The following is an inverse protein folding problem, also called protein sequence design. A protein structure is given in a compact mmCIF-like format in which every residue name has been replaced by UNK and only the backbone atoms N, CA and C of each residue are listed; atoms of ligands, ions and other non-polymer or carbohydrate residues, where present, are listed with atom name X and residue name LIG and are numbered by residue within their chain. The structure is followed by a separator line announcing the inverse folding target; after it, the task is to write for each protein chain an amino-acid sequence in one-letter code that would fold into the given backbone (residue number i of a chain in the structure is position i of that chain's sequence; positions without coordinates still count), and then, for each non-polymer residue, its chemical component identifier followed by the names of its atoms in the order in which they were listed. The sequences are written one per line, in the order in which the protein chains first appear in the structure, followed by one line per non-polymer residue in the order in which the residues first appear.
data_IF_334072753753
#
_entry.id   IF_334072753753
#
_cell.length_a   1.000
_cell.length_b   1.000
_cell.length_c   1.000
_cell.angle_alpha   90.00
_cell.angle_beta   90.00
_cell.angle_gamma   90.00
#
_symmetry.space_group_name_H-M   'P 1'
#
loop_
_entity.id
_entity.type
_entity.pdbx_description
1 polymer ?
#
# COMPACT_ATOMS: atom_id res chain seq x y z
N UNK A 1 -13.77 -25.96 33.72
CA UNK A 1 -13.23 -24.66 33.04
C UNK A 1 -12.50 -24.04 34.12
N UNK A 2 -10.79 -24.31 33.76
CA UNK A 2 -10.10 -23.50 34.66
C UNK A 2 -9.98 -22.38 35.23
N UNK A 3 -10.46 -21.85 36.47
CA UNK A 3 -10.39 -20.54 36.92
C UNK A 3 -9.38 -19.62 36.43
N UNK A 4 -9.94 -18.83 35.34
CA UNK A 4 -9.00 -17.86 35.41
C UNK A 4 -8.19 -17.04 36.11
N UNK A 5 -7.32 -16.82 36.54
CA UNK A 5 -6.38 -16.37 37.47
C UNK A 5 -6.18 -14.90 36.94
N UNK A 6 -6.77 -14.24 37.92
CA UNK A 6 -6.17 -12.54 37.41
C UNK A 6 -5.32 -12.23 38.57
N UNK A 7 -4.09 -11.39 38.42
CA UNK A 7 -3.62 -10.24 38.92
C UNK A 7 -4.58 -8.71 39.10
N UNK A 8 -4.74 -7.98 40.18
CA UNK A 8 -5.34 -6.47 40.13
C UNK A 8 -3.77 -5.44 39.82
N UNK A 9 -4.42 -4.96 39.02
CA UNK A 9 -3.16 -3.65 38.94
C UNK A 9 -4.60 -2.74 38.86
N UNK A 10 -3.82 -1.45 39.30
CA UNK A 10 -4.63 -0.07 39.48
C UNK A 10 -4.18 1.27 38.63
N UNK A 11 -4.95 1.75 38.11
CA UNK A 11 -4.42 3.34 37.87
C UNK A 11 -5.18 3.99 38.50
N UNK A 12 -5.15 5.76 37.88
CA UNK A 12 -5.66 6.74 38.73
C UNK A 12 -7.80 6.38 38.25
N UNK A 13 -7.78 5.93 37.08
CA UNK A 13 -9.28 5.14 37.69
C UNK A 13 -9.43 4.15 38.04
N UNK A 14 -8.92 3.25 38.95
CA UNK A 14 -9.31 2.83 39.59
C UNK A 14 -8.82 0.80 39.28
N UNK A 15 -9.02 0.29 40.43
CA UNK A 15 -8.32 -1.06 40.11
C UNK A 15 -9.40 -1.99 38.71
N UNK A 16 -8.60 -2.89 37.67
CA UNK A 16 -9.10 -3.77 37.52
C UNK A 16 -8.18 -4.85 37.43
N UNK A 17 -8.99 -6.47 36.96
CA UNK A 17 -8.42 -7.48 36.84
C UNK A 17 -8.08 -7.46 35.55
N UNK A 18 -6.59 -7.74 35.50
CA UNK A 18 -5.53 -8.12 34.54
C UNK A 18 -5.37 -10.17 34.18
N UNK A 19 -5.67 -10.97 33.32
CA UNK A 19 -4.66 -12.33 33.16
C UNK A 19 -3.52 -12.08 33.52
N UNK A 20 -3.22 -13.07 35.03
CA UNK A 20 -1.99 -13.31 35.26
C UNK A 20 -1.02 -13.75 33.95
N UNK A 21 -1.55 -14.61 32.75
CA UNK A 21 -0.69 -14.61 32.31
C UNK A 21 -0.12 -13.18 31.02
N UNK A 22 -1.26 -12.41 31.10
CA UNK A 22 -0.97 -11.49 30.10
C UNK A 22 0.14 -10.10 30.57
N UNK A 23 1.07 -10.33 29.36
CA UNK A 23 1.94 -9.07 29.58
C UNK A 23 1.38 -7.63 29.51
N UNK A 24 0.57 -7.76 29.07
CA UNK A 24 -0.21 -6.16 29.19
C UNK A 24 -0.98 -6.08 30.34
N UNK A 25 -1.38 -4.36 30.89
CA UNK A 25 -1.49 -4.08 32.38
C UNK A 25 -2.71 -3.50 31.79
N UNK A 26 -2.91 -2.55 33.04
CA UNK A 26 -4.70 -2.56 33.89
C UNK A 26 -4.62 -1.19 32.43
N UNK A 27 -4.01 -0.45 31.99
CA UNK A 27 -4.14 0.51 30.95
C UNK A 27 -4.67 -0.27 29.36
N UNK A 28 -4.05 -1.03 28.86
CA UNK A 28 -4.28 -2.05 28.09
C UNK A 28 -5.65 -2.51 28.35
N UNK A 29 -5.71 -3.17 29.35
CA UNK A 29 -7.53 -3.98 29.83
C UNK A 29 -8.20 -3.10 29.73
N UNK A 30 -7.96 -1.74 30.03
CA UNK A 30 -9.00 -0.81 29.68
C UNK A 30 -9.34 -0.28 29.06
N UNK A 31 -8.44 -0.74 27.78
CA UNK A 31 -8.55 0.01 26.21
C UNK A 31 -8.98 -1.08 25.82
N UNK A 32 -8.90 -2.22 25.84
CA UNK A 32 -9.77 -3.76 25.16
C UNK A 32 -11.29 -3.41 25.47
N UNK A 33 -11.71 -3.20 26.74
CA UNK A 33 -13.18 -2.87 27.15
C UNK A 33 -13.49 -1.85 26.42
N UNK A 34 -12.58 -0.63 26.47
CA UNK A 34 -13.17 0.50 25.83
C UNK A 34 -13.51 0.30 23.99
N UNK A 35 -12.48 0.03 23.71
CA UNK A 35 -12.87 0.18 22.47
C UNK A 35 -12.70 -1.39 21.24
N UNK A 36 -14.20 -1.56 21.26
CA UNK A 36 -14.49 -2.95 20.47
C UNK A 36 -14.73 -2.04 19.08
N UNK A 37 -14.11 -1.39 18.42
CA UNK A 37 -14.69 -0.36 16.86
C UNK A 37 -14.42 -0.89 15.96
N UNK A 38 -13.35 -1.71 15.62
CA UNK A 38 -12.68 -2.33 14.16
C UNK A 38 -12.59 -3.73 13.64
N UNK A 39 -12.51 -4.29 14.70
CA UNK A 39 -12.20 -5.63 14.82
C UNK A 39 -10.56 -6.01 14.66
N UNK A 40 -9.72 -4.99 14.00
CA UNK A 40 -8.71 -4.95 13.96
C UNK A 40 -7.41 -4.41 15.34
N UNK A 41 -6.82 -5.55 15.20
CA UNK A 41 -5.94 -4.84 16.54
C UNK A 41 -4.42 -4.81 16.16
N UNK A 42 -3.76 -3.98 17.24
CA UNK A 42 -2.48 -3.51 16.66
C UNK A 42 -1.61 -4.92 16.51
N UNK A 43 -1.93 -5.88 16.65
CA UNK A 43 -0.86 -7.57 16.61
C UNK A 43 -1.73 -8.04 15.12
N UNK A 44 -2.86 -7.51 14.29
CA UNK A 44 -2.47 -7.93 13.08
C UNK A 44 -1.98 -7.25 12.20
N UNK A 45 -1.02 -5.84 12.51
CA UNK A 45 0.20 -5.71 11.90
C UNK A 45 1.42 -5.74 12.86
N UNK A 46 2.28 -7.01 12.44
CA UNK A 46 3.45 -7.36 12.79
C UNK A 46 4.24 -6.28 12.98
N UNK A 47 4.42 -5.63 11.81
CA UNK A 47 5.50 -4.31 11.58
C UNK A 47 5.32 -3.15 12.47
N UNK A 48 4.28 -3.26 12.88
CA UNK A 48 3.83 -2.04 13.75
C UNK A 48 4.10 -2.54 15.00
N UNK A 49 3.87 -3.86 15.44
CA UNK A 49 4.65 -4.36 17.16
C UNK A 49 5.89 -4.20 16.96
N UNK A 50 6.88 -4.56 15.72
CA UNK A 50 7.77 -4.53 15.82
C UNK A 50 8.68 -3.08 15.97
N UNK A 51 7.30 -2.04 14.96
CA UNK A 51 8.16 -0.74 15.20
C UNK A 51 8.01 0.13 16.03
N UNK A 52 7.51 -0.05 16.91
CA UNK A 52 6.57 0.22 18.42
C UNK A 52 8.20 -0.40 19.46
N UNK A 53 8.57 -1.63 19.43
CA UNK A 53 9.63 -1.93 20.11
C UNK A 53 11.07 -1.19 19.50
N UNK A 54 11.33 -1.18 18.46
CA UNK A 54 12.34 -0.44 17.79
C UNK A 54 12.28 1.12 18.46
N UNK A 55 11.41 1.60 18.66
CA UNK A 55 11.30 2.87 19.23
C UNK A 55 11.44 3.25 20.34
N UNK A 56 10.88 1.98 21.20
CA UNK A 56 11.08 1.91 22.79
C UNK A 56 12.67 1.05 23.20
N UNK A 57 13.10 0.95 22.08
CA UNK A 57 14.68 0.12 22.77
C UNK A 57 15.73 1.26 22.43
N UNK A 58 15.71 2.02 20.82
CA UNK A 58 16.25 3.54 20.69
C UNK A 58 15.99 4.33 21.81
N UNK A 59 15.01 4.30 22.34
CA UNK A 59 14.43 5.39 23.64
C UNK A 59 15.50 5.00 24.59
N UNK A 60 15.04 3.46 25.20
CA UNK A 60 15.74 3.19 26.25
C UNK A 60 17.40 3.20 26.24
N UNK A 61 18.07 3.37 25.15
CA UNK A 61 19.49 3.50 25.12
C UNK A 61 19.88 4.38 24.96
N UNK A 62 19.31 6.02 24.63
CA UNK A 62 19.10 7.03 24.74
C UNK A 62 19.21 7.38 26.34
N UNK A 63 18.74 7.01 26.77
CA UNK A 63 18.00 7.72 28.19
C UNK A 63 19.16 6.78 29.28
N UNK A 64 19.30 5.86 28.89
CA UNK A 64 20.56 5.19 29.13
C UNK A 64 21.99 5.82 29.04
N UNK A 65 22.46 6.23 27.81
CA UNK A 65 23.84 7.26 27.56
C UNK A 65 23.57 8.73 28.02
N UNK A 66 22.37 9.29 28.06
CA UNK A 66 21.99 10.68 28.86
C UNK A 66 22.04 10.24 30.29
N UNK A 67 22.27 9.08 31.02
CA UNK A 67 22.22 9.28 32.50
C UNK A 67 20.88 10.04 32.98
N UNK A 68 19.95 9.25 32.21
CA UNK A 68 18.52 9.28 32.45
C UNK A 68 18.01 8.31 33.38
N UNK A 69 18.18 7.30 32.59
CA UNK A 69 18.09 5.88 33.27
C UNK A 69 19.13 4.76 33.97
N UNK A 70 18.55 3.99 34.89
CA UNK A 70 19.51 3.18 35.13
C UNK A 70 20.07 2.41 34.48
N UNK A 71 21.56 1.65 34.46
CA UNK A 71 22.13 0.61 33.33
C UNK A 71 21.02 -0.45 33.22
N UNK A 72 20.87 -0.87 34.72
CA UNK A 72 20.14 -2.14 34.49
C UNK A 72 19.35 -2.74 34.39
N UNK A 73 18.23 -1.48 34.25
CA UNK A 73 16.38 -1.30 33.93
C UNK A 73 16.71 -1.32 32.27
N UNK A 74 17.51 0.06 31.72
CA UNK A 74 17.40 0.25 30.72
C UNK A 74 18.33 -1.11 29.60
N UNK A 75 18.99 -1.82 30.13
CA UNK A 75 19.36 -3.31 29.89
C UNK A 75 18.13 -4.27 29.57
N UNK A 76 17.77 -4.26 30.94
CA UNK A 76 16.55 -5.29 30.76
C UNK A 76 15.20 -4.75 29.66
N UNK A 77 14.67 -3.64 29.87
CA UNK A 77 14.18 -3.08 28.54
C UNK A 77 14.47 -3.14 27.33
N UNK A 78 15.97 -3.02 26.69
CA UNK A 78 16.40 -3.35 25.29
C UNK A 78 16.16 -4.98 25.29
N UNK A 79 16.46 -5.32 26.27
CA UNK A 79 16.32 -6.76 25.86
C UNK A 79 14.82 -7.48 25.32
N UNK A 80 13.75 -6.94 26.06
CA UNK A 80 12.45 -6.95 26.16
C UNK A 80 11.88 -6.84 25.09
N UNK A 81 12.84 -5.49 24.29
CA UNK A 81 11.99 -5.00 23.04
C UNK A 81 12.93 -5.77 21.46
N UNK A 82 14.36 -6.31 21.95
CA UNK A 82 14.13 -7.64 21.35
C UNK A 82 13.82 -8.53 21.03
N UNK A 83 13.35 -9.19 22.05
CA UNK A 83 12.56 -10.14 21.44
C UNK A 83 11.39 -9.80 21.45
N UNK A 84 10.84 -8.98 21.15
CA UNK A 84 9.86 -8.39 20.71
C UNK A 84 9.44 -8.12 19.24
N UNK A 85 11.17 -7.78 19.08
CA UNK A 85 11.48 -7.62 17.32
C UNK A 85 11.56 -8.61 16.80
N UNK A 86 12.13 -9.74 17.53
CA UNK A 86 12.19 -10.97 16.87
C UNK A 86 10.89 -12.20 16.85
N UNK A 87 9.68 -11.60 16.90
CA UNK A 87 8.42 -11.93 16.57
C UNK A 87 7.86 -12.68 18.00
N UNK A 88 8.37 -12.71 19.20
CA UNK A 88 7.94 -12.93 20.62
C UNK A 88 7.05 -11.98 20.96
N UNK A 89 5.44 -12.35 21.68
CA UNK A 89 4.53 -11.76 22.57
C UNK A 89 3.66 -10.68 21.57
N UNK A 90 3.79 -10.98 20.33
CA UNK A 90 2.69 -10.09 19.33
C UNK A 90 1.15 -10.23 19.76
N UNK A 91 0.95 -11.14 20.74
CA UNK A 91 0.01 -11.61 20.56
C UNK A 91 -1.00 -10.94 21.86
N UNK A 92 0.27 -10.07 22.49
CA UNK A 92 0.37 -9.25 24.11
C UNK A 92 -0.05 -7.75 23.53
N UNK A 93 -0.31 -7.42 22.14
CA UNK A 93 -1.01 -6.05 21.61
C UNK A 93 -2.01 -6.25 21.54
N UNK A 94 -3.48 -6.31 21.91
CA UNK A 94 -4.62 -6.83 21.43
C UNK A 94 -5.47 -5.15 21.50
N UNK A 95 -5.23 -4.19 21.37
CA UNK A 95 -5.69 -3.01 21.35
C UNK A 95 -6.08 -3.09 19.98
N UNK A 96 -7.80 -2.21 19.93
CA UNK A 96 -7.99 -1.68 18.59
C UNK A 96 -7.67 -1.02 17.98
N UNK A 97 -6.88 -0.70 16.50
CA UNK A 97 -6.63 0.44 16.35
C UNK A 97 -7.34 1.35 16.14
N UNK A 98 -8.95 1.59 16.34
CA UNK A 98 -9.72 3.06 16.46
C UNK A 98 -9.35 3.24 17.81
N UNK A 99 -8.93 4.08 18.15
CA UNK A 99 -9.68 4.43 19.57
C UNK A 99 -9.39 5.98 19.37
N UNK A 100 -9.72 6.33 20.56
CA UNK A 100 -9.65 8.17 21.15
C UNK A 100 -8.46 8.00 21.76
N UNK A 101 -7.95 9.03 22.31
CA UNK A 101 -6.65 9.34 23.18
C UNK A 101 -5.29 9.49 22.32
N UNK A 102 -5.71 9.99 20.85
CA UNK A 102 -4.47 9.95 20.41
C UNK A 102 -3.08 8.98 19.76
N UNK A 103 -3.72 7.63 19.92
CA UNK A 103 -3.08 6.72 20.39
C UNK A 103 -2.03 6.24 21.63
N UNK A 104 -2.57 6.57 22.90
CA UNK A 104 -2.76 6.58 24.07
C UNK A 104 -2.04 5.00 24.64
N UNK A 105 -3.47 3.80 23.92
CA UNK A 105 -3.57 3.04 24.29
C UNK A 105 -2.61 2.01 23.36
N UNK A 106 -2.10 2.22 22.56
CA UNK A 106 -0.84 1.48 21.79
C UNK A 106 0.42 1.98 22.82
N UNK A 107 0.59 3.43 22.77
CA UNK A 107 1.65 3.68 23.43
C UNK A 107 2.00 2.77 24.91
N UNK A 108 1.02 2.86 25.44
CA UNK A 108 0.45 2.48 26.95
C UNK A 108 0.52 0.56 27.17
N UNK A 109 0.15 0.11 25.83
CA UNK A 109 0.19 -1.40 25.58
C UNK A 109 1.71 -1.84 25.46
N UNK A 110 2.32 -1.25 24.87
CA UNK A 110 3.72 -1.53 24.43
C UNK A 110 4.68 -1.31 25.43
N UNK A 111 4.51 -0.03 26.33
CA UNK A 111 5.57 0.27 27.69
C UNK A 111 4.75 -0.82 29.08
N UNK A 112 3.52 -1.06 28.97
CA UNK A 112 3.28 -2.69 29.52
C UNK A 112 3.54 -3.88 29.43
N UNK A 113 3.82 -4.05 27.98
CA UNK A 113 4.14 -5.31 28.13
C UNK A 113 5.57 -5.29 27.48
N UNK A 114 6.58 -4.36 27.92
CA UNK A 114 7.93 -4.04 27.87
C UNK A 114 8.47 -4.64 29.33
N UNK A 115 7.78 -3.84 30.13
CA UNK A 115 7.62 -3.48 31.54
C UNK A 115 7.38 -5.03 31.93
N UNK A 116 6.25 -5.12 31.79
CA UNK A 116 6.52 -6.54 32.75
C UNK A 116 7.54 -7.91 31.87
N UNK A 117 7.74 -7.47 30.54
CA UNK A 117 9.04 -8.62 30.27
C UNK A 117 10.24 -7.88 31.01
N UNK A 118 10.63 -7.31 30.97
CA UNK A 118 11.67 -6.47 31.58
C UNK A 118 11.71 -6.60 33.13
N UNK A 119 10.73 -6.77 33.95
CA UNK A 119 10.83 -7.21 35.75
C UNK A 119 11.41 -8.65 35.61
N UNK A 120 10.75 -9.80 34.52
CA UNK A 120 10.73 -11.14 34.44
C UNK A 120 12.38 -11.13 34.04
N UNK A 121 12.98 -10.47 33.55
CA UNK A 121 14.63 -10.58 32.68
C UNK A 121 15.20 -10.14 34.31
N UNK A 122 15.01 -9.10 34.56
CA UNK A 122 15.83 -8.54 35.93
C UNK A 122 15.59 -9.54 37.35
N UNK A 123 14.27 -10.61 37.36
CA UNK A 123 13.92 -11.60 38.17
C UNK A 123 12.83 -11.23 39.01
N UNK A 124 11.84 -9.81 38.58
CA UNK A 124 10.84 -10.02 39.69
C UNK A 124 9.49 -10.73 38.72
N UNK A 125 8.30 -10.17 39.56
CA UNK A 125 6.80 -10.84 39.17
C UNK A 125 6.30 -9.72 37.99
N UNK A 126 5.67 -10.21 37.34
CA UNK A 126 5.08 -9.13 36.51
C UNK A 126 3.77 -8.23 37.08
N UNK A 127 3.77 -6.60 37.40
CA UNK A 127 3.06 -6.06 37.91
C UNK A 127 3.86 -5.12 39.11
N UNK A 128 4.95 -5.80 39.18
CA UNK A 128 6.31 -5.31 40.42
C UNK A 128 6.69 -3.87 39.93
N UNK A 129 5.82 -3.30 39.69
CA UNK A 129 6.25 -1.82 38.82
C UNK A 129 6.96 -0.71 39.68
N UNK A 130 7.56 -1.14 41.30
CA UNK A 130 8.13 -0.29 41.57
C UNK A 130 9.82 -0.58 40.97
N UNK A 131 10.11 -1.65 40.50
CA UNK A 131 11.42 -1.85 39.60
C UNK A 131 11.41 -2.00 38.34
N UNK A 132 10.42 -1.62 37.64
CA UNK A 132 10.45 -1.53 36.47
C UNK A 132 9.00 -0.63 35.56
N UNK A 133 8.60 0.93 36.26
CA UNK A 133 7.45 1.20 35.68
C UNK A 133 7.48 1.63 33.69
N UNK A 134 6.04 0.64 33.43
CA UNK A 134 5.34 1.39 32.21
C UNK A 134 5.56 3.14 31.98
N UNK A 135 5.50 3.73 32.77
CA UNK A 135 5.37 5.69 32.69
C UNK A 135 6.91 5.68 33.14
N UNK A 136 7.59 5.71 34.25
CA UNK A 136 9.11 6.16 34.98
C UNK A 136 9.56 5.31 34.01
N UNK A 137 9.76 4.75 33.52
CA UNK A 137 11.11 3.75 33.20
C UNK A 137 10.84 3.85 31.43
N UNK A 138 9.92 2.82 31.03
CA UNK A 138 9.56 2.56 29.57
C UNK A 138 9.36 3.79 28.93
N UNK A 139 8.61 4.45 29.41
CA UNK A 139 8.03 6.16 29.00
C UNK A 139 9.27 7.29 29.37
N UNK A 140 10.04 6.68 29.50
CA UNK A 140 11.19 7.61 30.25
C UNK A 140 11.37 8.82 28.68
N UNK A 141 11.21 10.21 29.54
CA UNK A 141 11.50 11.42 28.26
C UNK A 141 10.36 11.17 27.25
N UNK A 142 9.31 10.39 27.02
CA UNK A 142 8.67 10.41 26.26
C UNK A 142 7.26 11.05 26.40
N UNK A 143 6.04 10.94 25.05
CA UNK A 143 5.05 10.93 25.64
C UNK A 143 4.57 10.09 24.45
N UNK A 144 2.92 9.72 24.46
CA UNK A 144 2.74 9.51 23.03
C UNK A 144 2.22 10.13 21.80
N UNK A 145 2.60 11.23 22.30
CA UNK A 145 2.70 12.38 21.32
C UNK A 145 3.94 12.32 20.17
N UNK A 146 4.89 11.65 20.55
CA UNK A 146 5.90 11.59 20.09
C UNK A 146 6.69 10.51 19.04
N UNK A 147 6.27 9.05 20.70
CA UNK A 147 6.92 7.55 20.35
C UNK A 147 5.87 7.21 19.20
N UNK A 148 4.32 7.58 19.47
CA UNK A 148 3.19 6.97 18.79
C UNK A 148 3.27 7.35 17.27
N UNK A 149 3.72 8.80 16.78
CA UNK A 149 3.44 8.87 15.67
C UNK A 149 4.58 8.16 14.65
N UNK A 150 6.37 8.14 15.52
CA UNK A 150 7.36 8.11 15.47
C UNK A 150 7.43 6.08 14.94
N UNK A 151 6.56 5.43 15.70
CA UNK A 151 6.13 4.09 15.40
C UNK A 151 5.20 3.56 14.47
N UNK A 152 4.51 4.34 13.87
CA UNK A 152 3.28 3.96 12.78
C UNK A 152 4.42 4.95 11.60
N UNK A 153 5.29 5.77 11.56
CA UNK A 153 6.01 6.14 10.43
C UNK A 153 7.19 5.04 10.32
N UNK A 154 7.58 4.52 11.17
CA UNK A 154 8.71 3.20 10.58
C UNK A 154 7.96 2.32 10.29
N UNK A 155 6.62 1.74 10.91
CA UNK A 155 5.78 0.47 10.53
C UNK A 155 5.26 1.23 9.28
N UNK A 156 5.17 1.94 9.14
CA UNK A 156 4.84 2.39 7.29
C UNK A 156 6.08 1.70 6.15
N UNK A 157 6.96 2.39 6.60
CA UNK A 157 8.59 2.34 6.24
C UNK A 157 8.61 0.98 6.00
N UNK A 158 8.56 -0.10 6.97
CA UNK A 158 8.41 -1.42 6.51
C UNK A 158 7.49 -2.25 5.61
N UNK A 159 6.49 -1.67 6.23
CA UNK A 159 5.58 -2.19 5.54
C UNK A 159 5.81 -1.56 3.14
N UNK A 160 6.13 -0.61 3.50
CA UNK A 160 6.48 -0.39 1.82
C UNK A 160 7.00 -1.24 1.14
N UNK A 161 7.99 -1.94 1.71
CA UNK A 161 9.41 -2.91 1.25
C UNK A 161 8.77 -3.50 0.50
N UNK A 162 7.21 -4.46 1.15
CA UNK A 162 6.62 -5.28 0.92
C UNK A 162 5.49 -5.08 -0.38
N UNK A 163 5.07 -3.97 -0.15
CA UNK A 163 4.58 -3.16 -1.38
C UNK A 163 5.26 -2.72 -2.72
N UNK A 164 6.32 -2.44 -2.36
CA UNK A 164 7.44 -1.94 -3.42
C UNK A 164 7.63 -3.37 -4.37
N UNK A 165 8.01 -3.94 -3.56
CA UNK A 165 8.55 -5.45 -4.34
C UNK A 165 7.16 -6.08 -5.01
N UNK A 166 5.98 -5.96 -4.33
CA UNK A 166 4.32 -6.66 -5.14
C UNK A 166 4.37 -5.65 -6.57
N UNK A 167 4.94 -4.30 -6.40
CA UNK A 167 4.73 -3.68 -7.58
C UNK A 167 5.60 -3.63 -8.66
N UNK A 168 6.72 -3.74 -8.70
CA UNK A 168 8.14 -4.36 -9.27
C UNK A 168 7.77 -5.98 -9.86
N UNK A 169 7.32 -6.49 -9.06
CA UNK A 169 7.00 -8.07 -9.73
C UNK A 169 5.97 -8.19 -10.50
N UNK A 170 5.21 -7.01 -10.42
CA UNK A 170 3.63 -6.58 -11.47
C UNK A 170 4.26 -6.40 -12.41
N UNK A 171 4.96 -5.45 -12.81
CA UNK A 171 5.47 -4.34 -13.62
C UNK A 171 6.44 -5.57 -14.19
N UNK A 172 7.61 -6.01 -13.83
CA UNK A 172 7.98 -7.72 -14.56
C UNK A 172 6.84 -8.55 -15.53
N UNK A 173 6.00 -8.66 -14.57
CA UNK A 173 5.18 -9.57 -15.40
C UNK A 173 4.34 -8.59 -16.60
N UNK A 174 3.94 -7.81 -16.27
CA UNK A 174 3.77 -6.71 -17.84
C UNK A 174 4.34 -6.86 -18.91
N UNK A 175 5.94 -6.24 -18.47
CA UNK A 175 6.76 -6.76 -19.32
C UNK A 175 7.20 -8.06 -19.89
N UNK A 176 7.08 -9.31 -19.22
CA UNK A 176 7.34 -10.23 -20.02
C UNK A 176 6.38 -10.48 -20.88
N UNK A 177 5.10 -10.28 -20.14
CA UNK A 177 3.72 -10.35 -21.53
C UNK A 177 4.20 -9.24 -22.47
N UNK A 178 4.21 -8.05 -22.37
CA UNK A 178 4.86 -7.13 -23.71
C UNK A 178 5.61 -7.75 -24.65
N UNK A 179 6.32 -8.47 -24.02
CA UNK A 179 7.44 -9.06 -25.15
C UNK A 179 6.86 -10.29 -25.62
N UNK A 180 6.09 -10.84 -24.82
CA UNK A 180 5.41 -12.54 -25.61
C UNK A 180 4.55 -12.22 -26.40
N UNK A 181 3.94 -10.37 -26.22
CA UNK A 181 2.83 -10.35 -27.70
C UNK A 181 3.45 -9.07 -28.40
N UNK A 182 4.92 -8.72 -28.51
CA UNK A 182 5.45 -7.80 -29.54
C UNK A 182 5.01 -7.80 -31.00
N UNK A 183 4.78 -9.36 -31.17
CA UNK A 183 4.36 -9.28 -33.23
C UNK A 183 2.57 -9.35 -33.31
N UNK A 184 1.85 -9.32 -31.97
CA UNK A 184 0.53 -9.55 -32.39
C UNK A 184 -0.42 -8.33 -32.28
N UNK A 185 -0.61 -8.00 -33.66
CA UNK A 185 -1.56 -6.50 -33.78
C UNK A 185 -2.84 -6.91 -33.36
N UNK A 186 -3.20 -5.37 -33.15
CA UNK A 186 -4.39 -5.06 -32.58
C UNK A 186 -5.07 -3.88 -32.84
N UNK A 187 -6.23 -3.71 -33.37
CA UNK A 187 -6.63 -2.01 -33.20
C UNK A 187 -6.22 -1.18 -31.87
N UNK A 188 -5.67 -0.36 -31.98
CA UNK A 188 -5.95 0.92 -30.97
C UNK A 188 -6.98 1.27 -30.35
N UNK A 189 -8.07 1.82 -29.55
CA UNK A 189 -9.12 2.50 -29.43
C UNK A 189 -8.84 3.81 -28.68
N UNK A 190 -9.30 4.77 -28.90
CA UNK A 190 -9.74 5.89 -28.32
C UNK A 190 -11.49 6.66 -28.36
N UNK A 191 -11.49 6.85 -26.82
CA UNK A 191 -12.98 7.01 -26.60
C UNK A 191 -13.65 5.52 -26.68
N UNK A 192 -13.05 4.58 -27.36
CA UNK A 192 -14.10 2.77 -27.45
C UNK A 192 -14.11 2.93 -28.84
N UNK A 193 -13.97 3.99 -29.74
CA UNK A 193 -14.01 3.81 -31.21
C UNK A 193 -12.55 3.64 -32.21
N UNK A 194 -12.64 2.77 -32.77
CA UNK A 194 -11.25 2.39 -33.51
C UNK A 194 -10.30 3.61 -33.95
N UNK A 195 -9.40 3.30 -33.77
CA UNK A 195 -8.16 4.42 -34.05
C UNK A 195 -7.29 4.20 -35.11
N UNK A 196 -6.34 3.29 -34.65
CA UNK A 196 -4.73 2.79 -35.56
C UNK A 196 -4.32 1.77 -34.32
N UNK A 197 -3.95 0.58 -36.00
CA UNK A 197 -3.18 -0.10 -35.51
C UNK A 197 -2.00 -0.22 -34.63
N UNK A 198 -2.06 -1.02 -33.86
CA UNK A 198 -0.91 -1.26 -32.47
C UNK A 198 -0.54 -2.57 -32.66
N UNK A 199 0.18 -2.93 -31.31
CA UNK A 199 0.32 -4.05 -31.16
C UNK A 199 0.08 -4.58 -29.70
N UNK A 200 -0.25 -5.92 -29.23
CA UNK A 200 -0.75 -5.99 -28.27
C UNK A 200 0.01 -6.48 -27.04
N UNK A 201 1.49 -5.83 -27.75
CA UNK A 201 2.85 -5.97 -26.63
C UNK A 201 3.08 -4.77 -26.63
N UNK A 202 2.73 -3.28 -27.41
CA UNK A 202 2.98 -1.94 -26.59
C UNK A 202 2.07 -1.68 -25.97
N UNK A 203 1.31 -2.16 -26.05
CA UNK A 203 0.05 -1.64 -24.47
C UNK A 203 0.30 -2.03 -23.53
N UNK A 204 0.68 -3.69 -23.32
CA UNK A 204 1.69 -4.58 -22.37
C UNK A 204 2.49 -4.03 -21.30
N UNK A 205 3.34 -3.13 -22.47
CA UNK A 205 4.68 -2.55 -22.04
C UNK A 205 3.97 -0.89 -21.61
N UNK A 206 3.33 -0.47 -21.78
CA UNK A 206 2.50 0.66 -21.92
C UNK A 206 1.91 0.39 -20.61
N UNK A 207 1.80 -0.54 -19.95
CA UNK A 207 0.74 -0.63 -18.46
C UNK A 207 1.72 -0.54 -17.82
N UNK A 208 3.23 -1.24 -17.83
CA UNK A 208 4.71 -1.92 -17.16
C UNK A 208 5.06 -0.02 -16.94
N UNK A 209 5.03 0.48 -17.64
CA UNK A 209 5.64 1.82 -17.38
C UNK A 209 4.99 3.20 -17.15
N UNK A 210 3.52 2.71 -17.14
CA UNK A 210 2.95 3.06 -16.28
C UNK A 210 2.57 3.23 -14.75
N UNK A 211 2.81 2.06 -14.66
CA UNK A 211 2.70 1.25 -13.05
C UNK A 211 4.48 1.96 -12.66
N UNK A 212 5.63 1.70 -13.38
CA UNK A 212 7.03 2.03 -13.10
C UNK A 212 7.24 3.44 -12.50
N UNK A 213 6.42 4.64 -12.96
CA UNK A 213 6.30 5.59 -12.47
C UNK A 213 5.88 5.99 -11.06
N UNK A 214 5.68 4.84 -10.76
CA UNK A 214 4.94 4.93 -9.34
C UNK A 214 6.16 4.62 -7.75
N UNK A 215 6.72 3.73 -8.66
CA UNK A 215 8.39 3.29 -7.70
C UNK A 215 8.87 4.55 -7.36
N UNK A 216 9.05 5.29 -8.26
CA UNK A 216 10.29 6.51 -7.88
C UNK A 216 9.23 7.92 -6.89
N UNK A 217 7.68 7.62 -7.63
CA UNK A 217 6.72 8.31 -6.65
C UNK A 217 6.73 7.78 -4.93
N UNK A 218 6.20 6.67 -4.98
CA UNK A 218 6.50 6.32 -3.34
C UNK A 218 7.35 6.82 -2.93
N UNK A 219 8.74 5.91 -3.01
CA UNK A 219 9.87 6.26 -2.94
C UNK A 219 10.16 7.22 -2.29
N UNK A 220 9.87 8.66 -3.04
CA UNK A 220 9.72 9.94 -2.38
C UNK A 220 9.12 10.38 -1.52
N UNK A 221 7.52 9.85 -1.22
CA UNK A 221 6.90 10.19 -0.26
C UNK A 221 6.85 8.90 0.90
N UNK A 222 7.87 8.14 0.79
CA UNK A 222 8.51 7.54 1.86
C UNK A 222 9.31 7.78 2.49
N UNK A 223 10.28 8.49 1.55
CA UNK A 223 11.29 9.80 2.36
C UNK A 223 10.72 10.42 3.79
N UNK A 224 9.73 11.11 2.97
CA UNK A 224 9.24 12.40 4.70
C UNK A 224 8.36 11.55 5.71
N UNK A 225 9.11 10.30 5.23
CA UNK A 225 8.64 9.50 7.02
C UNK A 225 9.68 9.00 7.66
N UNK A 226 10.98 9.19 7.40
CA UNK A 226 12.46 9.05 8.12
C UNK A 226 12.29 10.56 9.25
N UNK A 227 11.96 11.65 8.74
CA UNK A 227 11.59 12.88 10.20
C UNK A 227 10.67 12.26 10.99
N UNK A 228 11.57 11.97 12.79
CA UNK A 228 10.40 11.60 13.36
C UNK A 228 10.42 13.20 14.75
N UNK A 229 9.59 13.08 15.24
CA UNK A 229 10.06 14.37 16.60
C UNK A 229 9.65 13.67 17.81
N UNK A 230 10.89 12.26 17.97
CA UNK A 230 11.22 11.73 19.59
C UNK A 230 12.04 12.77 19.81
N UNK A 231 11.59 12.96 21.28
CA UNK A 231 12.17 13.93 22.31
C UNK A 231 11.61 15.18 22.13
N UNK A 232 10.47 15.61 21.80
CA UNK A 232 9.24 16.67 21.75
C UNK A 232 8.62 16.23 22.84
N UNK A 233 8.33 15.17 23.43
CA UNK A 233 6.89 14.69 24.48
C UNK A 233 5.99 15.31 24.70
N UNK A 234 5.48 15.92 24.67
CA UNK A 234 4.09 16.22 25.50
C UNK A 234 3.55 17.46 23.76
N UNK A 235 4.01 18.32 23.64
CA UNK A 235 4.21 19.82 22.75
C UNK A 235 5.23 20.32 21.84
N UNK A 236 6.03 19.03 21.91
CA UNK A 236 7.23 19.67 20.96
C UNK A 236 8.61 20.10 21.51
N UNK A 237 8.33 20.97 22.56
CA UNK A 237 9.18 21.69 23.61
C UNK A 237 10.47 20.79 24.06
N UNK A 238 10.06 19.52 24.18
CA UNK A 238 11.06 18.62 24.86
C UNK A 238 11.17 18.58 26.44
N UNK A 239 10.16 18.59 27.27
CA UNK A 239 9.45 19.08 28.78
C UNK A 239 10.01 17.23 29.08
N UNK A 240 10.89 17.31 30.36
CA UNK A 240 11.61 15.90 30.70
C UNK A 240 12.90 15.30 30.42
N UNK A 241 12.70 15.77 28.76
CA UNK A 241 13.92 15.13 27.95
C UNK A 241 15.15 16.14 28.30
N UNK A 242 16.38 15.15 28.24
CA UNK A 242 17.35 15.32 28.50
C UNK A 242 18.03 16.11 27.22
N UNK A 243 19.01 17.23 27.54
CA UNK A 243 19.39 17.72 26.31
C UNK A 243 20.09 16.67 25.59
N UNK A 244 19.96 16.73 23.86
CA UNK A 244 20.60 15.79 23.15
C UNK A 244 19.80 14.81 22.94
N UNK A 245 18.64 14.33 23.80
CA UNK A 245 17.62 12.70 23.67
C UNK A 245 16.79 13.05 21.90
N UNK A 246 16.96 14.29 21.35
CA UNK A 246 16.19 13.98 19.30
C UNK A 246 17.20 13.35 18.80
N UNK A 247 18.09 14.29 18.59
CA UNK A 247 18.93 13.99 17.64
C UNK A 247 20.05 12.30 18.19
N UNK A 248 20.42 12.11 19.44
CA UNK A 248 20.85 10.72 20.24
C UNK A 248 20.36 9.26 19.87
N UNK A 249 18.63 9.75 19.67
CA UNK A 249 17.65 8.82 20.02
C UNK A 249 17.44 8.22 18.08
N UNK A 250 17.43 9.44 17.21
CA UNK A 250 17.09 9.02 16.12
C UNK A 250 18.58 8.46 15.35
N UNK A 251 19.76 8.82 16.23
CA UNK A 251 20.71 8.03 15.78
C UNK A 251 21.00 6.87 16.32
N UNK A 252 20.47 6.20 17.47
CA UNK A 252 19.67 4.97 17.83
C UNK A 252 19.14 3.75 17.02
N UNK A 253 17.97 4.75 16.89
CA UNK A 253 16.83 4.29 15.60
C UNK A 253 17.60 4.05 13.96
N UNK A 254 18.76 4.86 13.53
CA UNK A 254 19.18 4.65 13.11
C UNK A 254 20.26 3.36 12.69
N UNK A 255 21.07 3.21 13.84
CA UNK A 255 21.67 1.61 13.92
C UNK A 255 21.49 1.32 14.08
N UNK A 256 20.00 0.74 14.90
CA UNK A 256 19.32 -0.40 14.94
C UNK A 256 18.51 -1.03 13.94
N UNK A 257 17.99 0.07 12.98
CA UNK A 257 17.18 -0.30 11.91
C UNK A 257 17.91 -0.40 10.41
N UNK A 258 19.02 0.54 10.28
CA UNK A 258 19.65 0.45 9.03
C UNK A 258 19.15 1.59 8.29
N UNK A 259 17.92 2.31 8.66
CA UNK A 259 17.20 3.14 8.16
C UNK A 259 17.41 4.72 8.30
N UNK A 260 17.38 5.92 7.80
CA UNK A 260 18.13 6.99 8.01
C UNK A 260 17.19 8.15 8.44
N UNK A 261 16.88 7.49 9.60
CA UNK A 261 15.80 8.68 10.65
C UNK A 261 16.61 9.84 10.68
N UNK A 262 16.08 11.17 11.28
CA UNK A 262 16.63 12.56 11.18
C UNK A 262 15.52 13.11 12.16
N UNK A 263 15.81 13.62 13.52
CA UNK A 263 15.41 14.33 13.90
C UNK A 263 14.58 15.77 13.78
N UNK A 264 13.04 15.65 13.95
CA UNK A 264 12.67 16.74 13.11
C UNK A 264 13.20 18.46 13.71
N UNK A 265 13.74 19.38 12.75
CA UNK A 265 14.07 20.79 13.19
C UNK A 265 13.44 21.29 13.96
N UNK A 266 12.49 21.38 14.21
CA UNK A 266 11.44 22.08 14.93
C UNK A 266 10.19 20.99 15.37
N UNK A 267 10.43 20.74 16.19
CA UNK A 267 9.53 19.86 17.29
C UNK A 267 8.47 20.01 17.71
N UNK A 268 8.23 21.38 17.65
CA UNK A 268 6.89 21.91 18.22
C UNK A 268 6.03 21.97 16.47
N UNK A 269 6.60 22.17 15.69
CA UNK A 269 5.73 22.25 14.26
C UNK A 269 5.53 20.98 14.14
N UNK A 270 6.78 20.00 14.13
CA UNK A 270 6.15 18.21 13.86
C UNK A 270 5.47 17.72 14.79
N UNK A 271 5.29 18.41 15.63
CA UNK A 271 4.53 17.01 16.48
C UNK A 271 2.64 17.25 16.35
N UNK A 272 2.35 18.23 15.73
CA UNK A 272 0.85 18.13 15.54
C UNK A 272 0.89 18.04 13.81
N UNK A 273 1.61 18.03 13.12
CA UNK A 273 1.80 17.62 11.64
C UNK A 273 1.85 16.37 10.90
N UNK A 274 0.69 16.00 9.86
CA UNK A 274 0.71 14.94 9.50
C UNK A 274 0.85 15.44 8.19
N UNK A 275 1.34 16.22 7.59
CA UNK A 275 1.74 16.34 5.77
C UNK A 275 2.82 15.05 4.94
N UNK A 276 3.24 14.90 6.21
CA UNK A 276 3.75 13.57 5.52
C UNK A 276 3.41 12.57 4.89
N UNK A 277 1.94 11.96 6.09
CA UNK A 277 1.02 10.98 5.69
C UNK A 277 -0.05 11.18 4.48
N UNK A 278 -0.45 12.34 4.59
CA UNK A 278 -1.43 12.85 3.36
C UNK A 278 -0.87 12.74 1.99
N UNK A 279 0.67 12.99 2.25
CA UNK A 279 1.42 12.45 0.56
C UNK A 279 1.50 11.23 0.36
N UNK A 280 2.01 10.80 1.77
CA UNK A 280 2.27 9.11 1.44
C UNK A 280 0.92 8.32 1.11
N UNK A 281 -0.51 8.82 1.85
CA UNK A 281 -1.76 8.10 1.22
C UNK A 281 -2.23 8.80 -0.24
N UNK A 282 -1.74 10.34 -0.56
CA UNK A 282 -1.70 10.58 -1.71
C UNK A 282 -1.00 9.51 -3.08
N UNK A 283 -0.07 9.29 -2.71
CA UNK A 283 1.12 8.34 -3.47
C UNK A 283 0.56 7.26 -3.62
N UNK A 284 -0.03 6.78 -2.55
CA UNK A 284 -0.71 5.04 -2.43
C UNK A 284 -2.63 5.18 -3.30
N UNK A 285 -2.82 6.36 -3.26
CA UNK A 285 -4.45 6.57 -3.92
C UNK A 285 -3.74 6.55 -5.76
N UNK A 286 -2.61 7.23 -5.81
CA UNK A 286 -2.15 7.58 -7.06
C UNK A 286 -2.29 5.98 -7.62
N UNK A 287 -1.28 5.35 -6.98
CA UNK A 287 -1.20 3.83 -7.90
C UNK A 287 -2.24 3.06 -7.67
N UNK A 288 -2.98 3.18 -7.04
CA UNK A 288 -4.51 2.88 -7.03
C UNK A 288 -5.72 2.58 -8.21
N UNK A 289 -5.34 4.03 -8.29
CA UNK A 289 -6.08 4.71 -9.86
C UNK A 289 -5.58 4.29 -10.92
N UNK A 290 -3.93 4.26 -11.19
CA UNK A 290 -3.72 3.47 -12.11
C UNK A 290 -3.98 1.92 -12.35
N UNK A 291 -4.05 1.63 -11.61
CA UNK A 291 -3.92 0.20 -11.45
C UNK A 291 -5.33 -0.51 -12.02
N UNK A 292 -6.63 0.67 -11.25
CA UNK A 292 -7.56 0.10 -11.64
C UNK A 292 -8.26 0.25 -12.95
N UNK A 293 -7.23 1.65 -13.42
CA UNK A 293 -7.47 1.68 -14.91
C UNK A 293 -7.40 0.77 -15.67
N UNK A 294 -5.75 -0.08 -15.47
CA UNK A 294 -5.44 -1.35 -16.11
C UNK A 294 -6.49 -2.28 -15.77
N UNK A 295 -7.04 -2.61 -14.62
CA UNK A 295 -7.98 -3.80 -14.44
C UNK A 295 -9.24 -3.49 -15.36
N UNK A 296 -9.71 -2.55 -15.36
CA UNK A 296 -11.10 -1.65 -16.38
C UNK A 296 -10.55 -2.06 -17.95
N UNK A 297 -9.22 -1.89 -18.26
CA UNK A 297 -8.97 -1.92 -19.80
C UNK A 297 -9.16 -3.74 -20.05
N UNK A 298 -7.98 -4.60 -19.14
CA UNK A 298 -8.22 -5.99 -18.99
C UNK A 298 -9.34 -6.85 -19.33
N UNK A 299 -10.09 -5.77 -18.36
CA UNK A 299 -11.92 -6.61 -18.37
C UNK A 299 -12.32 -6.56 -19.66
N UNK A 300 -12.43 -4.97 -20.08
CA UNK A 300 -13.08 -4.90 -21.31
C UNK A 300 -12.27 -5.86 -22.63
N UNK A 301 -10.83 -5.70 -22.48
CA UNK A 301 -10.38 -6.58 -23.74
C UNK A 301 -10.84 -8.23 -23.49
N UNK A 302 -11.46 -8.65 -22.37
CA UNK A 302 -11.48 -10.14 -22.50
C UNK A 302 -13.08 -10.30 -22.90
N UNK A 303 -13.83 -9.17 -22.55
CA UNK A 303 -15.21 -9.43 -22.48
C UNK A 303 -15.47 -10.13 -23.67
N UNK A 304 -16.90 -11.07 -23.39
CA UNK A 304 -17.41 -11.70 -24.85
C UNK A 304 -17.77 -13.37 -23.89
N UNK A 305 -17.45 -14.17 -24.51
CA UNK A 305 -16.36 -14.43 -24.98
C UNK A 305 -16.91 -14.31 -26.87
N UNK A 306 -18.38 -14.49 -27.37
CA UNK A 306 -18.58 -14.17 -28.78
C UNK A 306 -19.13 -12.35 -28.86
N UNK A 307 -19.68 -12.11 -28.01
CA UNK A 307 -20.55 -10.57 -27.87
C UNK A 307 -19.75 -9.76 -27.35
N UNK A 308 -18.67 -9.43 -27.41
CA UNK A 308 -17.60 -8.62 -27.07
C UNK A 308 -16.46 -8.66 -27.53
N UNK A 309 -15.57 -7.61 -27.17
CA UNK A 309 -13.73 -8.09 -27.72
C UNK A 309 -13.25 -8.85 -27.85
N UNK A 310 -13.37 -9.74 -26.42
CA UNK A 310 -12.16 -11.39 -26.97
C UNK A 310 -10.95 -11.05 -27.28
N UNK A 311 -10.44 -9.88 -26.91
CA UNK A 311 -9.01 -9.45 -27.81
C UNK A 311 -8.12 -11.06 -27.09
N UNK A 312 -7.98 -10.76 -25.33
CA UNK A 312 -7.51 -11.73 -24.66
C UNK A 312 -7.84 -12.74 -23.99
N UNK A 313 -7.67 -13.77 -23.03
CA UNK A 313 -8.27 -14.42 -22.29
C UNK A 313 -7.54 -14.69 -20.89
N UNK A 314 -8.38 -14.40 -19.75
CA UNK A 314 -7.81 -14.14 -18.44
C UNK A 314 -7.85 -15.87 -18.08
N UNK A 315 -7.25 -15.79 -17.23
CA UNK A 315 -6.92 -17.29 -16.59
C UNK A 315 -8.63 -17.83 -15.67
N UNK A 316 -9.12 -18.52 -16.07
CA UNK A 316 -10.49 -18.97 -15.44
C UNK A 316 -9.99 -19.17 -13.66
N UNK A 317 -10.84 -18.19 -12.59
CA UNK A 317 -10.55 -18.36 -11.56
C UNK A 317 -11.36 -18.86 -10.81
N UNK A 318 -12.75 -18.58 -11.27
CA UNK A 318 -14.12 -19.15 -10.74
C UNK A 318 -14.99 -19.97 -11.66
N UNK A 319 -15.92 -20.42 -11.04
CA UNK A 319 -17.24 -20.64 -11.91
C UNK A 319 -17.97 -19.56 -11.77
N UNK A 320 -18.13 -19.05 -13.09
CA UNK A 320 -18.84 -17.30 -13.64
C UNK A 320 -20.49 -16.94 -12.76
N UNK A 321 -21.18 -18.17 -12.96
CA UNK A 321 -23.03 -17.91 -12.61
C UNK A 321 -23.27 -19.10 -11.82
N UNK A 322 -24.22 -18.81 -10.84
CA UNK A 322 -25.03 -19.95 -10.73
C UNK A 322 -26.29 -20.27 -11.17
N UNK A 323 -26.32 -19.83 -12.54
CA UNK A 323 -27.43 -19.83 -13.39
C UNK A 323 -27.23 -19.93 -14.80
N UNK A 324 -26.10 -19.36 -15.02
CA UNK A 324 -25.50 -19.59 -16.64
C UNK A 324 -24.16 -20.49 -16.77
N UNK A 325 -24.46 -21.56 -16.91
CA UNK A 325 -23.46 -22.56 -17.07
C UNK A 325 -22.17 -22.70 -18.03
N UNK A 326 -20.69 -22.42 -17.84
CA UNK A 326 -19.78 -21.82 -18.78
C UNK A 326 -19.69 -20.61 -18.89
N UNK A 327 -20.10 -19.65 -18.27
CA UNK A 327 -19.73 -18.49 -17.58
C UNK A 327 -18.63 -17.92 -16.62
N UNK A 328 -17.55 -17.70 -17.06
CA UNK A 328 -16.15 -17.15 -16.67
C UNK A 328 -16.10 -15.87 -16.52
N UNK A 329 -16.11 -14.88 -15.17
CA UNK A 329 -16.09 -13.82 -15.05
C UNK A 329 -14.47 -13.21 -14.16
N UNK A 330 -14.03 -11.96 -15.25
CA UNK A 330 -12.79 -11.27 -14.86
C UNK A 330 -12.84 -11.55 -13.14
N UNK A 331 -12.97 -12.12 -12.07
CA UNK A 331 -13.02 -11.87 -11.09
C UNK A 331 -11.84 -11.18 -10.13
N UNK A 332 -10.47 -11.86 -10.98
CA UNK A 332 -9.06 -10.82 -10.11
C UNK A 332 -8.93 -9.71 -10.67
N UNK A 333 -9.58 -9.36 -11.64
CA UNK A 333 -8.86 -7.59 -11.74
C UNK A 333 -10.64 -6.73 -11.36
N UNK A 334 -11.34 -7.38 -10.73
CA UNK A 334 -13.11 -6.94 -10.09
C UNK A 334 -12.50 -7.09 -8.19
N UNK A 335 -11.55 -7.65 -8.45
CA UNK A 335 -11.93 -7.74 -6.77
C UNK A 335 -10.34 -6.43 -6.48
N UNK A 336 -9.34 -6.34 -7.07
CA UNK A 336 -8.47 -5.34 -7.50
C UNK A 336 -8.63 -3.88 -7.44
N UNK A 337 -9.94 -3.84 -8.36
CA UNK A 337 -11.10 -2.53 -8.55
C UNK A 337 -11.46 -2.27 -7.16
N UNK A 338 -11.80 -3.27 -6.63
CA UNK A 338 -12.88 -3.16 -5.10
C UNK A 338 -11.82 -2.59 -3.81
N UNK A 339 -10.53 -3.29 -4.82
CA UNK A 339 -9.25 -2.74 -3.49
C UNK A 339 -8.85 -1.34 -3.87
N UNK A 340 -8.83 -1.05 -4.84
CA UNK A 340 -8.60 0.30 -5.44
C UNK A 340 -9.15 1.18 -4.82
N UNK A 341 -10.77 0.94 -4.87
CA UNK A 341 -11.80 1.91 -4.25
C UNK A 341 -11.75 2.22 -3.23
N UNK A 342 -11.48 1.27 -2.08
CA UNK A 342 -11.57 1.26 -0.76
C UNK A 342 -9.80 1.95 -0.59
N UNK A 343 -9.06 2.34 -0.73
CA UNK A 343 -7.83 2.75 -1.14
C UNK A 343 -8.08 4.33 -1.42
N UNK A 344 -8.81 4.46 -2.40
CA UNK A 344 -9.05 5.65 -2.64
C UNK A 344 -10.08 6.27 -1.26
N UNK A 345 -11.05 6.01 -0.98
CA UNK A 345 -11.96 6.00 0.11
C UNK A 345 -10.38 6.36 1.77
N UNK A 346 -10.21 5.50 2.28
CA UNK A 346 -9.05 5.65 2.87
C UNK A 346 -8.29 6.86 2.74
N UNK A 347 -7.79 7.27 1.71
CA UNK A 347 -7.07 8.55 1.13
C UNK A 347 -7.79 10.06 1.61
N UNK A 348 -8.87 9.71 1.74
CA UNK A 348 -10.16 10.82 1.80
C UNK A 348 -10.61 10.82 3.49
N UNK A 349 -10.20 9.63 4.06
CA UNK A 349 -10.46 9.41 5.29
C UNK A 349 -9.13 10.57 6.27
N UNK A 350 -7.77 9.82 5.53
CA UNK A 350 -6.36 10.11 5.72
C UNK A 350 -6.55 12.18 5.67
N UNK A 351 -7.26 12.40 4.67
CA UNK A 351 -7.33 13.83 3.92
C UNK A 351 -8.16 14.60 5.19
N UNK A 352 -9.34 14.27 5.91
CA UNK A 352 -10.25 14.70 6.48
C UNK A 352 -9.59 14.67 8.04
N UNK A 353 -9.20 13.25 8.47
CA UNK A 353 -8.04 13.33 9.71
C UNK A 353 -7.08 14.22 10.23
N UNK A 354 -6.33 14.66 8.89
CA UNK A 354 -5.20 15.75 8.71
C UNK A 354 -5.72 16.80 9.03
N UNK A 355 -6.67 17.29 8.81
CA UNK A 355 -7.46 18.71 8.40
C UNK A 355 -8.20 19.16 9.78
N UNK A 356 -8.62 17.60 10.56
CA UNK A 356 -9.01 17.69 11.97
C UNK A 356 -8.35 17.93 13.05
N UNK A 357 -6.86 17.98 12.90
CA UNK A 357 -5.75 18.64 13.89
C UNK A 357 -6.11 19.75 14.95
N UNK A 358 -5.77 20.06 15.92
CA UNK A 358 -6.23 21.04 16.57
C UNK A 358 -4.83 21.87 17.12
N UNK A 359 -4.23 22.75 17.36
CA UNK A 359 -3.24 23.55 17.83
C UNK A 359 -1.74 22.55 17.60
N UNK A 360 -1.56 22.19 19.09
CA UNK A 360 0.00 21.28 19.43
C UNK A 360 -0.16 19.89 19.03
N UNK A 361 -1.37 19.39 18.81
CA UNK A 361 -1.83 17.59 18.28
C UNK A 361 -2.83 16.96 17.53
N UNK A 362 -2.32 16.38 16.85
CA UNK A 362 -3.32 15.89 16.07
C UNK A 362 -4.32 14.16 16.77
N UNK A 363 -5.16 14.67 16.74
CA UNK A 363 -5.96 13.61 17.70
C UNK A 363 -6.36 12.72 17.04
N UNK A 364 -6.41 12.68 15.90
CA UNK A 364 -6.67 11.56 14.79
C UNK A 364 -6.18 10.22 14.28
N UNK A 365 -4.87 10.76 14.46
CA UNK A 365 -3.88 10.09 14.01
C UNK A 365 -3.94 8.29 14.00
N UNK A 366 -4.68 7.77 14.68
CA UNK A 366 -5.07 6.59 15.01
C UNK A 366 -6.06 5.99 14.02
N UNK A 367 -6.55 6.75 13.09
CA UNK A 367 -7.57 6.60 11.95
C UNK A 367 -6.23 6.97 10.58
N UNK A 368 -5.57 7.42 10.67
CA UNK A 368 -4.74 7.94 9.98
C UNK A 368 -4.00 6.58 9.88
N UNK A 369 -3.12 5.94 10.84
CA UNK A 369 -2.31 4.96 10.81
C UNK A 369 -2.80 3.64 10.45
N UNK A 370 -4.53 3.67 10.63
CA UNK A 370 -5.49 2.30 9.86
C UNK A 370 -5.69 2.62 8.84
N UNK A 371 -6.09 3.57 8.56
CA UNK A 371 -5.95 3.79 6.67
C UNK A 371 -4.83 3.37 5.99
N UNK A 372 -3.88 3.79 6.34
CA UNK A 372 -2.17 3.91 5.92
C UNK A 372 -1.88 2.23 5.78
N UNK A 373 -1.82 1.58 6.72
CA UNK A 373 -1.69 0.32 6.82
C UNK A 373 -2.79 -0.81 5.88
N UNK A 374 -3.81 -0.35 6.39
CA UNK A 374 -5.13 -1.14 5.67
C UNK A 374 -4.75 -0.93 4.32
N UNK A 375 -4.31 0.39 3.39
CA UNK A 375 -4.37 0.58 1.71
C UNK A 375 -2.85 0.01 1.60
N UNK A 376 -1.63 -0.17 2.38
CA UNK A 376 -0.53 -0.73 1.88
C UNK A 376 -0.85 -2.11 1.64
N UNK A 377 -1.62 -2.90 2.73
CA UNK A 377 -1.65 -4.05 3.00
C UNK A 377 -2.48 -5.10 1.90
N UNK A 378 -3.91 -3.63 1.49
CA UNK A 378 -4.57 -4.34 0.21
C UNK A 378 -4.44 -4.33 -1.38
N UNK A 379 -3.21 -3.00 -1.03
CA UNK A 379 -2.73 -3.07 -2.59
C UNK A 379 -1.46 -4.27 -2.63
N UNK A 380 -1.11 -4.29 -1.85
CA UNK A 380 0.34 -5.21 -1.84
C UNK A 380 -0.23 -6.66 -2.18
N UNK A 381 -1.37 -7.52 -1.44
CA UNK A 381 -2.31 -8.59 -1.68
C UNK A 381 -2.80 -8.46 -2.79
N UNK A 382 -3.55 -6.87 -3.67
CA UNK A 382 -4.10 -7.07 -4.72
C UNK A 382 -3.06 -7.31 -6.08
N UNK A 383 -1.74 -6.38 -5.80
CA UNK A 383 -0.50 -6.94 -6.86
C UNK A 383 -0.44 -8.14 -7.01
N UNK A 384 0.00 -9.15 -6.06
CA UNK A 384 0.32 -10.36 -6.00
C UNK A 384 -1.22 -11.05 -6.42
N UNK A 385 -1.92 -11.31 -5.93
CA UNK A 385 -3.11 -11.62 -6.45
C UNK A 385 -3.32 -11.63 -7.82
N UNK A 386 -3.08 -10.24 -8.53
CA UNK A 386 -3.38 -10.06 -10.08
C UNK A 386 -2.24 -10.26 -11.01
N UNK A 387 -0.91 -10.67 -10.36
CA UNK A 387 -0.25 -11.08 -11.16
C UNK A 387 -0.24 -12.34 -11.08
N UNK A 388 -0.29 -12.76 -10.08
CA UNK A 388 -0.33 -14.80 -10.35
C UNK A 388 -1.24 -15.48 -10.79
N UNK A 389 -2.32 -14.67 -10.90
CA UNK A 389 -3.70 -15.47 -11.36
C UNK A 389 -4.30 -14.99 -11.96
N UNK A 390 -4.33 -13.82 -12.89
CA UNK A 390 -4.19 -13.27 -13.98
C UNK A 390 -3.27 -12.89 -14.84
N UNK A 391 -2.31 -11.70 -14.84
CA UNK A 391 -1.18 -11.34 -15.47
C UNK A 391 -0.66 -12.74 -16.27
N UNK A 392 -0.04 -13.05 -15.46
CA UNK A 392 1.07 -14.70 -15.89
C UNK A 392 0.03 -15.71 -16.98
N UNK A 393 -1.18 -15.67 -16.92
CA UNK A 393 -1.49 -16.67 -17.02
C UNK A 393 -2.55 -15.99 -18.25
N UNK A 394 -2.28 -14.71 -18.60
CA UNK A 394 -3.11 -14.06 -20.09
C UNK A 394 -2.61 -14.75 -21.32
N UNK A 395 -3.35 -14.78 -22.23
CA UNK A 395 -3.31 -15.05 -23.79
C UNK A 395 -3.72 -14.20 -24.62
N UNK A 396 -3.62 -13.87 -25.52
CA UNK A 396 -4.09 -13.02 -27.13
C UNK A 396 -4.64 -14.20 -27.94
N UNK A 397 -5.90 -13.82 -28.14
CA UNK A 397 -6.54 -13.89 -29.39
C UNK A 397 -6.02 -13.24 -30.69
N UNK A 398 -5.12 -13.92 -31.38
CA UNK A 398 -3.99 -13.22 -32.64
C UNK A 398 -5.11 -13.20 -33.79
N UNK A 399 -6.12 -14.05 -34.33
CA UNK A 399 -7.14 -14.48 -35.36
C UNK A 399 -7.88 -13.26 -35.19
N UNK A 400 -8.55 -12.86 -33.92
CA UNK A 400 -9.66 -11.90 -33.44
C UNK A 400 -9.07 -11.13 -33.67
N UNK A 401 -7.70 -10.32 -33.10
CA UNK A 401 -7.41 -9.10 -33.02
C UNK A 401 -6.90 -8.80 -34.77
N UNK A 402 -6.35 -9.66 -35.32
CA UNK A 402 -5.84 -9.27 -36.80
C UNK A 402 -7.30 -9.16 -38.10
N UNK A 403 -8.66 -10.08 -37.62
CA UNK A 403 -9.45 -9.75 -37.73
C UNK A 403 -10.29 -8.54 -37.82
N UNK A 404 -10.33 -7.60 -36.63
CA UNK A 404 -10.83 -6.59 -35.94
C UNK A 404 -10.01 -5.55 -36.60
N UNK A 405 -8.72 -5.47 -36.64
CA UNK A 405 -7.98 -4.59 -38.25
C UNK A 405 -8.10 -4.94 -39.22
N UNK A 406 -8.11 -5.96 -39.68
CA UNK A 406 -9.06 -5.79 -41.14
C UNK A 406 -10.19 -5.71 -41.72
N UNK A 407 -11.21 -5.75 -40.91
CA UNK A 407 -12.33 -4.95 -40.94
C UNK A 407 -12.41 -3.45 -40.44
N UNK A 408 -11.76 -2.74 -39.63
CA UNK A 408 -11.57 -1.30 -39.37
C UNK A 408 -11.83 -0.78 -40.17
N UNK A 409 -12.04 0.58 -40.24
CA UNK A 409 -12.23 1.71 -41.77
C UNK A 409 -10.77 2.72 -41.27
N UNK A 410 -10.51 2.02 -39.60
CA UNK A 410 -9.17 2.78 -39.36
C UNK A 410 -8.29 2.67 -40.09
N UNK A 411 -8.05 1.41 -40.72
CA UNK A 411 -6.82 1.32 -41.83
C UNK A 411 -6.47 1.65 -42.68
N UNK A 412 -7.41 2.85 -43.47
CA UNK A 412 -7.62 3.81 -44.50
C UNK A 412 -6.34 4.77 -43.87
N UNK A 413 -6.23 5.18 -42.54
CA UNK A 413 -5.21 6.25 -42.17
C UNK A 413 -3.53 5.52 -42.25
N UNK A 414 -2.96 4.07 -42.26
CA UNK A 414 -2.07 3.55 -42.58
C UNK A 414 -2.06 3.81 -44.32
N UNK A 415 -2.89 3.96 -44.74
CA UNK A 415 -3.26 4.27 -46.44
C UNK A 415 -2.67 5.86 -46.82
N UNK A 416 -3.21 6.86 -45.32
CA UNK A 416 -2.98 7.99 -46.24
C UNK A 416 -1.42 8.78 -46.72
N UNK A 417 -0.55 7.92 -46.47
CA UNK A 417 0.81 8.89 -46.97
C UNK A 417 1.18 8.20 -48.28
N UNK A 418 0.28 7.53 -48.78
CA UNK A 418 0.92 6.33 -49.95
C UNK A 418 -0.78 6.95 -51.42
N UNK A 419 -2.09 7.22 -50.58
CA UNK A 419 -3.03 7.38 -51.73
C UNK A 419 -3.86 8.89 -51.43
N UNK A 420 -2.81 9.61 -50.60
CA UNK A 420 -3.14 10.81 -50.16
C UNK A 420 -4.66 10.99 -49.28
N UNK A 421 -4.67 11.80 -48.18
CA UNK A 421 -6.08 12.25 -47.34
C UNK A 421 -6.96 12.05 -48.09
N UNK A 422 -6.96 13.15 -49.23
CA UNK A 422 -8.64 12.98 -50.01
C UNK A 422 -9.29 11.97 -50.55
N UNK A 423 -7.83 11.00 -51.03
CA UNK A 423 -8.79 9.55 -51.63
C UNK A 423 -8.88 8.36 -49.83
N UNK A 424 -8.03 8.99 -49.23
CA UNK A 424 -8.52 7.84 -47.81
C UNK A 424 -9.81 8.82 -47.15
N UNK A 425 -10.09 9.80 -47.58
CA UNK A 425 -11.79 10.36 -47.08
C UNK A 425 -12.92 9.54 -47.81
N UNK A 426 -12.47 9.66 -49.03
CA UNK A 426 -13.21 8.87 -50.07
C UNK A 426 -14.12 7.43 -49.68
N UNK A 427 -12.51 6.64 -49.60
CA UNK A 427 -12.68 5.19 -49.44
C UNK A 427 -13.36 5.34 -47.97
N UNK A 428 -13.01 6.04 -46.43
CA UNK A 428 -13.48 5.40 -45.34
C UNK A 428 -14.93 6.29 -45.75
N UNK A 429 -15.39 6.75 -46.06
CA UNK A 429 -16.94 7.01 -46.26
C UNK A 429 -17.70 6.08 -47.00
N UNK A 430 -17.09 6.05 -48.67
CA UNK A 430 -17.82 4.23 -48.78
C UNK A 430 -17.35 2.84 -47.83
N UNK A 431 -16.26 2.71 -47.40
CA UNK A 431 -16.90 1.82 -46.35
C UNK A 431 -17.70 1.90 -45.43
N UNK A 432 -17.61 3.12 -45.11
CA UNK A 432 -19.28 3.53 -43.83
C UNK A 432 -20.50 3.14 -44.37
N UNK A 433 -20.73 3.72 -45.28
CA UNK A 433 -21.73 3.89 -45.89
C UNK A 433 -22.44 1.97 -46.69
N UNK A 434 -21.43 1.68 -47.06
CA UNK A 434 -22.17 0.47 -47.88
C UNK A 434 -21.39 -1.07 -47.11
N UNK A 435 -20.56 -0.77 -46.03
CA UNK A 435 -20.67 -1.84 -44.72
C UNK A 435 -18.91 -2.81 -45.75
N UNK A 436 -18.51 -2.24 -46.65
CA UNK A 436 -17.59 -3.00 -47.72
C UNK A 436 -15.73 -2.86 -46.63
N UNK A 437 -15.13 -4.18 -47.03
CA UNK A 437 -13.74 -3.55 -46.63
C UNK A 437 -13.10 -2.27 -47.44
N UNK A 438 -12.29 -1.62 -46.79
CA UNK A 438 -11.47 -0.56 -46.95
C UNK A 438 -10.25 -1.47 -48.26
N UNK A 439 -9.97 -2.57 -47.53
CA UNK A 439 -8.82 -3.23 -48.73
C UNK A 439 -9.70 -3.79 -50.43
N UNK A 440 -10.95 -4.28 -49.99
CA UNK A 440 -11.42 -4.32 -51.50
C UNK A 440 -11.98 -3.04 -52.28
N UNK A 441 -12.17 -1.88 -51.74
CA UNK A 441 -12.51 -0.49 -52.26
C UNK A 441 -11.27 -0.13 -52.71
N UNK A 442 -9.98 -0.05 -51.88
CA UNK A 442 -9.21 0.48 -52.35
C UNK A 442 -8.58 -0.35 -53.75
N UNK A 443 -8.44 -1.66 -53.86
CA UNK A 443 -8.62 -2.49 -55.21
C UNK A 443 -9.35 -2.38 -56.11
N UNK A 444 -10.94 -1.89 -56.29
CA UNK A 444 -12.07 -1.80 -57.05
C UNK A 444 -11.86 -0.35 -57.58
N UNK A 445 -11.31 0.52 -57.01
CA UNK A 445 -10.74 2.03 -57.48
C UNK A 445 -9.48 1.80 -58.24
N UNK A 446 -8.99 1.08 -58.19
CA UNK A 446 -7.26 1.13 -58.62
C UNK A 446 -5.95 1.83 -58.31
N UNK A 447 -6.86 1.95 -56.80
CA UNK A 447 -5.66 3.52 -56.30
C UNK A 447 -4.33 2.84 -56.04
N UNK A 448 -4.31 1.67 -55.34
CA UNK A 448 -3.08 0.38 -55.28
C UNK A 448 -3.16 -0.54 -56.04
N UNK A 449 -2.00 -1.48 -56.19
CA UNK A 449 -1.94 -2.73 -56.46
C UNK A 449 -2.32 -3.68 -55.63
N UNK A 450 -2.39 -4.94 -55.55
CA UNK A 450 -2.95 -6.04 -54.31
C UNK A 450 -1.43 -6.18 -53.73
N UNK A 451 -0.35 -6.12 -54.42
CA UNK A 451 0.80 -6.14 -53.31
C UNK A 451 1.27 -5.12 -52.79
N UNK A 452 1.31 -3.65 -53.34
CA UNK A 452 1.11 -2.61 -52.67
C UNK A 452 0.12 -2.28 -51.62
N UNK A 453 -0.63 -2.97 -51.33
CA UNK A 453 -1.90 -2.85 -50.44
C UNK A 453 -1.52 -3.88 -49.40
N UNK A 454 -1.31 -5.01 -49.91
CA UNK A 454 -0.91 -6.19 -48.99
C UNK A 454 0.73 -5.03 -48.13
N UNK A 455 1.75 -5.04 -48.74
CA UNK A 455 2.74 -4.80 -48.09
C UNK A 455 2.16 -3.09 -46.96
N UNK A 456 1.47 -2.18 -47.45
CA UNK A 456 0.71 -1.12 -46.75
C UNK A 456 -0.01 -1.58 -45.24
N UNK A 457 -0.66 -2.77 -45.96
CA UNK A 457 -1.22 -3.32 -44.22
C UNK A 457 -0.78 -4.40 -43.47
N UNK A 458 0.42 -4.61 -44.23
CA UNK A 458 1.70 -5.56 -43.65
C UNK A 458 1.43 -5.17 -42.01
N UNK A 459 1.71 -5.90 -40.81
CA UNK A 459 1.41 -5.43 -39.89
C UNK A 459 2.77 -4.60 -39.13
N UNK A 460 4.00 -4.96 -39.45
CA UNK A 460 5.04 -4.49 -39.46
C UNK A 460 5.17 -3.10 -40.38
N UNK A 461 4.42 -2.84 -41.28
CA UNK A 461 4.49 -1.47 -41.44
C UNK A 461 3.37 -0.30 -41.04
N UNK A 462 2.40 -0.96 -40.39
CA UNK A 462 1.33 -0.45 -39.71
C UNK A 462 1.47 -0.04 -38.17
N UNK A 463 2.33 -0.33 -38.01
CA UNK A 463 2.95 0.01 -36.23
C UNK A 463 4.35 1.35 -36.62
N UNK A 464 3.69 2.48 -35.44
CA UNK A 464 5.28 3.37 -36.01
C UNK A 464 6.17 2.69 -34.83
#
# INVERSE_FOLDING_TARGET
MSEEKFRIESDLLGELQVPVDAYYGVQTQRAINNYKISNTKMCDYPEYVIAMACIKLAAAQTNKELGAMDAKIADAIVEACREIIDGKFHDQFPVDMMQGGAGTSVNMNANEVIANRALEIMGHKKGEYQFCSPNDHVNCAQSTNDAYPSAFRYAFIRMNRNLEKALKDLIAAFQAKGEEFKDVIKMGRTQLQDAVPMTSGQEFHAFATNLGEEVLNIERNVNLLYEINMGGTAIGTGLNAKPGFPELCAKKLTELTGEKFIAAPDLVEATPDTGAYVSYSGALKRLAVKLSKICNDLRLMASGPRCGLKEINLPPMAPGSSIMPGKVNPVIPEVTNQVCFKVIGNDMTVSFAAEAGQLQLNVMEPVIAQSIMESITWLTNAMNTLREKCIEGITVNKERCYEMVKNSIGIVTALNPIIGYKSSTKVAKEALETNRSVYDIVLEHGLLTKEQLDNALDPKNMIG
#
